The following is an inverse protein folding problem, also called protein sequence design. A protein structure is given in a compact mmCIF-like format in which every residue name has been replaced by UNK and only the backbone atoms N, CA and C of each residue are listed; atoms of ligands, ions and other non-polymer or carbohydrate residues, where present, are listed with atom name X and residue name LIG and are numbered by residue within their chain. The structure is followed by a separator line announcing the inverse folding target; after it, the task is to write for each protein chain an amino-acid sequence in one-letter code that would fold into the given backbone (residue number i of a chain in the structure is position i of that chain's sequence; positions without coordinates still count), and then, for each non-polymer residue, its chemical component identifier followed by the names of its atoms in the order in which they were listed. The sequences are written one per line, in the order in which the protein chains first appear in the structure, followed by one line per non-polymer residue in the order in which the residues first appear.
data_IF_411022095514
#
_entry.id   IF_411022095514
#
_cell.length_a   1.000
_cell.length_b   1.000
_cell.length_c   1.000
_cell.angle_alpha   90.00
_cell.angle_beta   90.00
_cell.angle_gamma   90.00
#
_symmetry.space_group_name_H-M   'P 1'
#
loop_
_entity.id
_entity.type
_entity.pdbx_description
1 polymer ?
#
# COMPACT_ATOMS: atom_id res chain seq x y z
N UNK A 1 -1.11 -9.49 14.52
CA UNK A 1 -1.97 -9.23 13.83
C UNK A 1 -3.27 -10.08 12.57
N UNK A 2 -4.47 -9.55 12.25
CA UNK A 2 -5.02 -10.56 11.06
C UNK A 2 -5.36 -9.80 10.46
N UNK A 3 -5.87 -10.41 9.05
CA UNK A 3 -6.29 -9.97 8.20
C UNK A 3 -7.47 -11.04 7.02
N UNK A 4 -8.52 -11.13 6.70
CA UNK A 4 -9.12 -11.66 5.93
C UNK A 4 -8.85 -11.61 4.53
N UNK A 5 -7.94 -12.53 3.60
CA UNK A 5 -7.42 -12.57 2.48
C UNK A 5 -7.78 -13.14 1.32
N UNK A 6 -7.82 -13.15 0.57
CA UNK A 6 -8.18 -14.03 -0.85
C UNK A 6 -6.60 -14.35 -1.80
N UNK A 7 -6.48 -15.58 -1.51
CA UNK A 7 -4.95 -16.39 -2.50
C UNK A 7 -5.33 -16.73 -3.97
N UNK A 8 -5.09 -16.19 -4.44
CA UNK A 8 -4.81 -16.52 -6.07
C UNK A 8 -3.80 -16.99 -6.33
N UNK A 9 -4.02 -17.68 -7.34
CA UNK A 9 -2.67 -18.50 -8.36
C UNK A 9 -2.96 -18.22 -9.72
N UNK A 10 -1.95 -18.25 -10.16
CA UNK A 10 -1.67 -18.31 -11.81
C UNK A 10 -0.18 -18.97 -12.60
N UNK A 11 -0.40 -19.53 -13.25
CA UNK A 11 1.12 -19.86 -13.93
C UNK A 11 1.16 -19.11 -15.60
N UNK A 12 2.44 -18.16 -15.37
CA UNK A 12 2.48 -17.22 -15.84
C UNK A 12 3.87 -17.16 -16.30
N UNK A 13 4.30 -16.84 -17.63
CA UNK A 13 5.65 -16.95 -18.20
C UNK A 13 6.66 -18.38 -17.59
N UNK A 14 6.19 -19.33 -17.29
CA UNK A 14 6.94 -20.45 -16.83
C UNK A 14 7.20 -20.47 -15.42
N UNK A 15 6.46 -19.39 -14.58
CA UNK A 15 6.49 -19.41 -13.33
C UNK A 15 4.89 -19.46 -12.94
N UNK A 16 5.08 -20.20 -11.42
CA UNK A 16 3.67 -19.90 -10.51
C UNK A 16 3.75 -18.31 -9.66
N UNK A 17 3.07 -18.21 -9.73
CA UNK A 17 2.36 -16.81 -9.33
C UNK A 17 1.34 -16.89 -8.39
N UNK A 18 1.97 -16.62 -6.96
CA UNK A 18 0.95 -16.26 -5.24
C UNK A 18 0.55 -14.77 -5.43
N UNK A 19 -0.68 -14.75 -5.53
CA UNK A 19 -1.24 -13.26 -5.61
C UNK A 19 -2.29 -13.10 -4.37
N UNK A 20 -1.85 -12.42 -2.85
CA UNK A 20 -2.60 -12.22 -2.27
C UNK A 20 -3.56 -11.04 -2.49
N UNK A 21 -4.48 -10.86 -2.52
CA UNK A 21 -5.25 -9.85 -1.82
C UNK A 21 -6.85 -9.61 -1.34
N UNK A 22 -7.63 -8.71 -0.55
CA UNK A 22 -8.64 -8.90 0.29
C UNK A 22 -9.48 -9.44 0.34
N UNK A 23 -10.32 -10.47 1.08
CA UNK A 23 -10.96 -11.12 0.65
C UNK A 23 -12.48 -10.34 0.09
N UNK A 24 -12.44 -8.91 0.74
CA UNK A 24 -13.74 -8.28 0.24
C UNK A 24 -13.14 -6.91 -0.32
N UNK A 25 -13.86 -5.65 0.16
CA UNK A 25 -13.79 -4.19 -0.40
C UNK A 25 -12.16 -4.20 0.26
N UNK A 26 -11.57 -3.45 -0.13
CA UNK A 26 -10.16 -2.11 0.26
C UNK A 26 -10.79 -1.76 1.71
N UNK A 27 -12.09 -1.72 1.61
CA UNK A 27 -13.13 -0.72 2.47
C UNK A 27 -12.91 1.00 2.12
N UNK A 28 -13.06 1.80 2.75
CA UNK A 28 -12.54 3.24 2.50
C UNK A 28 -11.10 3.60 2.35
N UNK A 29 -10.99 3.53 1.25
CA UNK A 29 -9.46 3.15 0.61
C UNK A 29 -9.19 3.59 -0.92
N UNK A 30 -8.62 4.95 -0.82
CA UNK A 30 -8.46 5.38 -2.74
C UNK A 30 -6.80 5.65 -2.87
N UNK A 31 -6.31 5.43 -3.90
CA UNK A 31 -5.14 5.55 -4.16
C UNK A 31 -4.86 6.47 -5.47
N UNK A 32 -4.50 8.06 -5.51
CA UNK A 32 -4.29 8.59 -6.35
C UNK A 32 -2.83 8.60 -6.68
N UNK A 33 -2.41 9.21 -8.21
CA UNK A 33 -1.49 9.84 -8.55
C UNK A 33 -1.51 11.11 -8.57
N UNK A 34 -0.96 11.97 -7.78
CA UNK A 34 -0.83 13.55 -7.60
C UNK A 34 0.34 14.37 -8.85
N UNK A 35 -0.05 15.08 -9.12
CA UNK A 35 1.12 15.71 -9.94
C UNK A 35 1.40 17.20 -9.12
N UNK A 36 0.82 17.30 -8.21
CA UNK A 36 0.86 18.50 -7.62
C UNK A 36 1.90 18.70 -5.96
N UNK A 37 1.19 17.38 -4.61
CA UNK A 37 1.71 17.02 -3.94
C UNK A 37 3.29 16.81 -4.13
N UNK A 38 4.02 17.11 -3.08
CA UNK A 38 5.65 16.74 -3.01
C UNK A 38 5.85 15.10 -2.61
N UNK A 39 5.03 14.46 -2.21
CA UNK A 39 4.79 12.88 -2.23
C UNK A 39 4.50 11.96 -3.74
N UNK A 40 4.01 12.87 -4.47
CA UNK A 40 3.31 12.26 -6.01
C UNK A 40 2.19 11.59 -5.95
N UNK A 41 1.91 10.36 -4.66
CA UNK A 41 0.60 9.67 -4.66
C UNK A 41 -0.06 10.12 -3.35
N UNK A 42 -1.42 9.93 -3.50
CA UNK A 42 -1.99 10.01 -2.48
C UNK A 42 -2.81 9.00 -1.94
N UNK A 43 -3.18 8.43 -0.80
CA UNK A 43 -3.81 7.12 -0.07
C UNK A 43 -4.60 7.82 0.91
N UNK A 44 -6.00 8.05 0.57
CA UNK A 44 -6.88 8.60 1.31
C UNK A 44 -7.37 7.01 2.01
N UNK A 45 -7.20 7.19 3.38
CA UNK A 45 -7.83 5.57 4.43
C UNK A 45 -8.96 6.32 5.46
N UNK A 46 -9.41 5.56 6.19
CA UNK A 46 -10.61 5.13 7.29
C UNK A 46 -9.68 4.89 8.29
N UNK A 47 -9.79 4.42 9.55
CA UNK A 47 -8.60 4.07 10.11
C UNK A 47 -8.69 2.56 10.15
N UNK A 48 -9.28 1.57 9.70
CA UNK A 48 -9.68 0.42 9.60
C UNK A 48 -9.23 -0.06 7.90
N UNK A 49 -9.06 0.49 6.86
CA UNK A 49 -8.57 0.60 5.88
C UNK A 49 -6.85 0.70 6.20
N UNK A 50 -6.15 1.75 6.75
CA UNK A 50 -5.40 1.90 7.34
C UNK A 50 -4.82 0.49 8.03
N UNK A 51 -5.38 0.32 9.04
CA UNK A 51 -5.05 -1.04 9.18
C UNK A 51 -4.86 -2.16 9.07
N UNK A 52 -6.10 -2.33 7.95
CA UNK A 52 -6.10 -3.58 6.95
C UNK A 52 -4.80 -3.83 5.61
N UNK A 53 -4.30 -2.45 5.23
CA UNK A 53 -3.34 -2.13 4.35
C UNK A 53 -1.67 -2.61 4.83
N UNK A 54 -1.86 -1.80 6.10
CA UNK A 54 -0.61 -1.98 6.93
C UNK A 54 -0.46 -3.56 7.24
N UNK A 55 -1.12 -4.49 7.58
CA UNK A 55 -1.08 -5.91 7.82
C UNK A 55 -0.57 -6.32 6.59
N UNK A 56 -1.24 -6.02 5.42
CA UNK A 56 -0.76 -6.56 3.87
C UNK A 56 0.45 -6.29 3.74
N UNK A 57 0.50 -4.96 4.00
CA UNK A 57 2.51 -4.16 3.84
C UNK A 57 3.38 -5.64 3.95
N UNK A 58 3.34 -6.10 5.85
CA UNK A 58 4.16 -6.06 6.41
C UNK A 58 4.20 -8.06 5.98
N UNK A 59 2.57 -8.44 5.08
CA UNK A 59 2.57 -10.02 3.91
C UNK A 59 3.78 -10.01 3.36
N UNK A 60 3.87 -8.50 2.64
CA UNK A 60 4.76 -8.58 1.00
C UNK A 60 5.98 -8.43 1.69
N UNK A 61 6.56 -7.73 2.88
CA UNK A 61 7.90 -7.81 3.79
C UNK A 61 8.29 -8.98 3.90
N UNK A 62 7.46 -9.98 4.35
CA UNK A 62 7.35 -11.39 5.31
C UNK A 62 7.51 -12.57 4.20
N UNK A 63 6.88 -12.26 3.02
CA UNK A 63 7.09 -13.16 2.08
C UNK A 63 7.68 -12.64 0.49
N UNK A 64 9.08 -13.50 -0.03
CA UNK A 64 9.82 -13.03 -0.83
C UNK A 64 9.21 -13.80 -2.03
N UNK A 65 8.15 -14.53 -1.95
CA UNK A 65 7.67 -15.72 -3.15
C UNK A 65 6.10 -15.15 -3.28
N UNK A 66 5.72 -13.92 -2.44
CA UNK A 66 4.33 -13.29 -3.16
C UNK A 66 3.87 -12.17 -3.54
N UNK A 67 2.71 -11.26 -4.04
CA UNK A 67 2.46 -10.15 -4.36
C UNK A 67 1.14 -9.80 -3.68
N UNK A 68 1.04 -8.88 -3.51
CA UNK A 68 0.66 -7.98 -2.52
C UNK A 68 -0.03 -7.20 -3.55
N UNK A 69 -1.67 -7.87 -4.10
CA UNK A 69 -2.56 -6.47 -4.64
C UNK A 69 -3.57 -6.13 -4.13
N UNK A 70 -3.56 -4.97 -3.99
CA UNK A 70 -4.94 -3.88 -3.49
C UNK A 70 -5.86 -3.14 -4.95
N UNK A 71 -6.48 -3.96 -4.83
CA UNK A 71 -8.17 -3.27 -5.86
C UNK A 71 -8.46 -2.07 -5.29
N UNK A 72 -7.49 -0.76 -5.45
CA UNK A 72 -8.09 0.44 -4.92
C UNK A 72 -8.58 1.67 -5.74
N UNK A 73 -9.35 1.06 -6.89
CA UNK A 73 -9.64 1.79 -8.32
C UNK A 73 -11.48 1.55 -8.16
N UNK A 74 -11.80 0.47 -7.32
CA UNK A 74 -13.12 0.61 -7.00
C UNK A 74 -13.63 1.09 -6.33
N UNK A 75 -13.42 1.67 -5.98
CA UNK A 75 -14.03 2.42 -4.70
C UNK A 75 -15.33 3.33 -5.17
N UNK A 76 -16.62 3.56 -4.34
CA UNK A 76 -17.59 4.03 -5.87
C UNK A 76 -17.50 5.35 -5.86
N UNK A 77 -16.85 5.90 -4.38
CA UNK A 77 -17.34 7.45 -4.25
C UNK A 77 -15.78 8.22 -3.71
N UNK A 78 -15.49 9.48 -4.29
CA UNK A 78 -14.13 9.84 -3.33
C UNK A 78 -14.91 11.20 -2.32
N UNK A 79 -14.10 10.67 -1.47
CA UNK A 79 -13.52 11.45 -0.22
C UNK A 79 -13.47 12.70 -0.16
N UNK A 80 -12.80 13.12 -1.51
CA UNK A 80 -12.26 14.51 -2.19
C UNK A 80 -12.23 14.65 -3.40
N UNK A 81 -13.46 15.58 -3.65
CA UNK A 81 -13.13 16.09 -4.92
C UNK A 81 -12.06 16.85 -5.82
N UNK A 82 -11.45 17.13 -4.55
CA UNK A 82 -10.07 17.91 -5.21
C UNK A 82 -8.90 16.92 -5.59
N UNK A 83 -8.98 16.07 -5.56
CA UNK A 83 -8.04 15.48 -5.93
C UNK A 83 -7.84 14.89 -7.02
N UNK A 84 -7.18 15.43 -8.22
CA UNK A 84 -7.02 15.09 -9.56
C UNK A 84 -6.11 14.63 -10.09
N UNK A 85 -6.10 13.13 -10.32
CA UNK A 85 -5.36 12.73 -11.03
C UNK A 85 -5.91 10.93 -11.38
N UNK A 86 -5.43 10.11 -12.21
CA UNK A 86 -5.70 8.65 -12.07
C UNK A 86 -5.87 7.85 -11.04
N UNK A 87 -6.88 7.41 -10.73
CA UNK A 87 -6.94 6.05 -9.52
C UNK A 87 -5.91 4.67 -9.83
N UNK A 88 -5.13 4.69 -8.84
CA UNK A 88 -4.10 4.02 -9.35
C UNK A 88 -4.58 2.15 -8.09
N UNK A 89 -4.85 1.11 -8.65
CA UNK A 89 -4.05 -0.25 -7.88
C UNK A 89 -2.98 -0.12 -7.22
N UNK A 90 -2.65 -1.12 -6.24
CA UNK A 90 -1.01 -0.94 -5.57
C UNK A 90 -1.06 -2.59 -5.52
N UNK A 91 0.39 -2.77 -5.83
CA UNK A 91 1.21 -4.06 -5.96
C UNK A 91 2.37 -4.12 -5.11
N UNK A 92 2.21 -4.59 -3.89
CA UNK A 92 3.28 -4.81 -3.19
C UNK A 92 4.30 -6.08 -3.74
N UNK A 93 5.60 -6.26 -3.49
CA UNK A 93 6.37 -7.41 -3.87
C UNK A 93 7.60 -7.58 -3.13
N UNK A 94 8.03 -8.40 -2.82
CA UNK A 94 9.72 -8.15 -2.24
C UNK A 94 10.62 -8.38 -3.71
N UNK A 95 11.20 -7.28 -3.22
CA UNK A 95 12.24 -6.97 -5.02
C UNK A 95 13.18 -8.62 -5.66
N UNK A 96 13.33 -9.49 -4.82
CA UNK A 96 13.81 -10.67 -5.53
C UNK A 96 12.67 -11.50 -6.31
N UNK A 97 11.64 -11.00 -5.96
CA UNK A 97 10.45 -11.59 -6.96
C UNK A 97 10.32 -10.94 -7.99
N UNK A 98 10.92 -10.27 -8.62
CA UNK A 98 11.57 -9.52 -10.00
C UNK A 98 10.38 -9.32 -10.89
N UNK A 99 8.66 -9.43 -9.78
CA UNK A 99 7.58 -8.58 -10.94
C UNK A 99 7.65 -7.62 -11.71
N UNK A 100 7.77 -7.60 -13.24
CA UNK A 100 8.00 -6.42 -14.12
C UNK A 100 6.31 -6.16 -14.14
N UNK A 101 6.24 -4.62 -14.28
CA UNK A 101 4.95 -3.92 -13.75
C UNK A 101 4.34 -4.13 -15.81
N UNK A 102 4.86 -4.44 -16.90
CA UNK A 102 4.54 -4.64 -18.06
C UNK A 102 3.59 -6.03 -17.90
N UNK A 103 4.15 -6.94 -17.70
CA UNK A 103 3.64 -8.23 -17.10
C UNK A 103 2.22 -8.01 -16.41
N UNK A 104 2.15 -7.09 -15.60
CA UNK A 104 0.90 -7.30 -14.66
C UNK A 104 -0.05 -7.46 -15.38
N UNK A 105 -0.69 -6.87 -16.35
CA UNK A 105 -2.08 -7.05 -17.14
C UNK A 105 -2.56 -8.21 -17.41
N UNK A 106 -1.89 -9.30 -17.93
CA UNK A 106 -1.80 -10.61 -18.49
C UNK A 106 -1.12 -11.67 -17.04
N UNK A 107 -1.03 -11.29 -16.05
CA UNK A 107 -0.75 -12.59 -15.01
C UNK A 107 -2.13 -12.00 -14.19
N UNK A 108 -2.64 -10.70 -13.80
CA UNK A 108 -3.71 -10.70 -13.46
C UNK A 108 -5.32 -11.20 -13.88
N UNK A 109 -4.99 -11.20 -15.27
CA UNK A 109 -5.71 -11.71 -16.48
C UNK A 109 -5.84 -13.51 -16.14
N UNK A 110 -5.02 -13.71 -15.84
CA UNK A 110 -4.88 -15.08 -15.76
C UNK A 110 -5.27 -15.63 -14.12
N UNK A 111 -5.02 -14.38 -13.15
CA UNK A 111 -5.05 -15.35 -12.23
C UNK A 111 -7.05 -16.18 -11.81
N UNK A 112 -6.85 -16.87 -10.52
CA UNK A 112 -8.11 -17.96 -10.49
C UNK A 112 -8.75 -17.08 -9.85
N UNK A 113 -9.82 -17.60 -9.33
CA UNK A 113 -10.68 -17.50 -8.31
C UNK A 113 -10.31 -17.10 -6.76
N UNK A 114 -9.23 -17.82 -6.57
CA UNK A 114 -8.82 -18.00 -5.45
C UNK A 114 -9.60 -18.16 -4.47
N UNK A 115 -8.89 -18.89 -3.58
CA UNK A 115 -9.53 -18.94 -2.11
C UNK A 115 -9.02 -18.18 -0.83
N UNK A 116 -10.37 -17.88 -0.01
CA UNK A 116 -10.28 -17.25 0.91
C UNK A 116 -9.51 -17.89 2.07
N UNK A 117 -8.30 -17.19 2.83
CA UNK A 117 -7.84 -17.22 4.00
C UNK A 117 -7.73 -16.71 4.73
N UNK A 118 -7.33 -16.50 6.36
CA UNK A 118 -7.40 -15.57 7.11
C UNK A 118 -5.48 -16.09 7.42
N UNK A 119 -4.79 -14.61 7.07
CA UNK A 119 -3.52 -14.65 7.88
C UNK A 119 -2.92 -13.63 8.61
N UNK A 120 -1.83 -14.43 9.16
CA UNK A 120 -1.52 -13.50 10.98
C UNK A 120 -0.27 -13.29 10.27
N UNK A 121 0.05 -12.01 11.12
CA UNK A 121 1.40 -11.32 11.20
C UNK A 121 1.65 -11.17 12.52
N UNK A 122 2.39 -11.65 13.28
CA UNK A 122 3.36 -11.33 14.75
C UNK A 122 3.18 -9.95 15.08
N UNK A 123 2.70 -9.57 16.04
CA UNK A 123 2.83 -7.84 16.19
C UNK A 123 4.38 -7.63 15.98
N UNK A 124 4.84 -8.16 17.49
CA UNK A 124 6.69 -7.72 17.21
C UNK A 124 7.18 -7.89 16.06
N UNK A 125 6.33 -8.64 14.43
CA UNK A 125 6.99 -8.00 13.36
C UNK A 125 7.09 -6.55 12.72
N UNK A 126 6.28 -5.39 13.15
CA UNK A 126 6.44 -4.13 13.06
C UNK A 126 7.17 -3.70 14.12
N UNK A 127 8.16 -2.79 13.25
CA UNK A 127 9.35 -2.04 14.25
C UNK A 127 8.67 -0.95 15.16
N UNK A 128 9.51 -1.12 16.09
CA UNK A 128 9.37 -0.11 16.82
C UNK A 128 10.10 1.31 16.34
N UNK A 129 9.37 2.37 17.05
CA UNK A 129 9.39 4.06 16.76
C UNK A 129 11.02 4.00 16.73
N UNK A 130 11.59 3.54 17.58
CA UNK A 130 13.09 3.97 18.07
C UNK A 130 14.46 3.19 17.02
N UNK A 131 13.48 2.12 16.72
CA UNK A 131 14.59 1.29 15.90
C UNK A 131 14.19 1.43 14.34
N UNK A 132 13.69 2.66 14.17
CA UNK A 132 14.07 3.43 12.83
C UNK A 132 15.21 4.49 12.92
N UNK A 133 15.70 4.48 12.24
CA UNK A 133 16.95 5.10 11.89
C UNK A 133 16.27 6.06 10.59
N UNK A 134 15.36 7.40 10.72
CA UNK A 134 15.42 7.73 9.21
C UNK A 134 16.51 8.54 8.63
N UNK A 135 17.84 8.93 9.48
CA UNK A 135 18.67 9.50 8.44
C UNK A 135 19.00 8.56 7.83
N UNK A 136 19.50 7.48 8.17
CA UNK A 136 20.17 6.47 7.37
C UNK A 136 19.63 6.87 5.58
N UNK A 137 18.10 7.22 5.75
CA UNK A 137 17.78 6.70 4.44
C UNK A 137 18.12 8.11 3.26
N UNK A 138 18.88 9.06 3.98
CA UNK A 138 19.00 10.20 2.87
C UNK A 138 21.07 10.01 2.62
N UNK A 139 21.49 8.81 3.00
CA UNK A 139 22.75 8.49 2.82
C UNK A 139 23.13 7.98 1.43
N UNK A 140 23.55 8.31 0.73
CA UNK A 140 24.04 8.17 -0.70
C UNK A 140 24.30 6.23 -0.52
N UNK A 141 24.47 5.79 0.56
CA UNK A 141 24.63 4.33 1.12
C UNK A 141 24.35 3.68 0.91
N UNK A 142 23.20 3.86 0.99
CA UNK A 142 21.36 3.23 1.31
C UNK A 142 20.90 2.89 -0.10
N UNK A 143 21.33 1.41 0.23
CA UNK A 143 20.74 1.09 -1.31
C UNK A 143 19.52 -0.22 -1.51
N UNK A 144 19.47 0.19 0.04
CA UNK A 144 17.95 -0.81 0.23
C UNK A 144 16.78 0.09 0.02
N UNK A 145 16.42 0.37 -1.29
CA UNK A 145 15.17 1.17 -1.78
C UNK A 145 13.63 0.73 -2.09
N UNK A 146 12.87 1.12 -2.09
CA UNK A 146 11.83 0.86 -2.69
C UNK A 146 11.61 1.26 -4.27
N UNK A 147 11.69 0.43 -4.96
CA UNK A 147 11.52 0.86 -6.50
C UNK A 147 10.29 0.78 -6.91
N UNK A 148 9.58 1.85 -7.09
CA UNK A 148 8.36 2.50 -7.71
C UNK A 148 8.22 2.78 -9.16
N UNK A 149 7.45 2.09 -9.74
CA UNK A 149 6.43 1.96 -11.10
C UNK A 149 5.03 2.20 -11.42
N UNK A 150 4.34 3.59 -12.20
CA UNK A 150 2.38 3.27 -12.65
C UNK A 150 2.68 2.29 -13.84
N UNK A 151 2.33 1.44 -13.70
CA UNK A 151 1.65 0.96 -15.36
C UNK A 151 0.59 0.47 -15.55
N UNK A 152 -0.37 0.62 -16.50
CA UNK A 152 -1.79 0.16 -16.53
C UNK A 152 -2.61 0.30 -14.96
N UNK A 153 -2.63 1.79 -15.21
CA UNK A 153 -2.91 2.45 -13.67
C UNK A 153 -2.94 1.22 -12.16
N UNK A 154 -1.70 1.15 -12.05
CA UNK A 154 -1.30 0.21 -10.75
C UNK A 154 -0.05 0.85 -10.22
N UNK A 155 0.04 1.42 -9.15
CA UNK A 155 1.16 1.50 -8.81
C UNK A 155 1.90 0.20 -8.20
N UNK A 156 3.31 0.12 -8.45
CA UNK A 156 4.08 -0.95 -8.57
C UNK A 156 5.24 -0.70 -7.16
N UNK A 157 5.07 -0.87 -5.98
CA UNK A 157 6.28 -0.77 -4.91
C UNK A 157 7.32 -2.44 -4.63
N UNK A 158 8.70 -2.28 -4.78
CA UNK A 158 9.38 -3.24 -4.83
C UNK A 158 10.35 -3.17 -3.84
N UNK A 159 10.71 -3.79 -2.97
CA UNK A 159 11.04 -3.50 -1.68
C UNK A 159 11.98 -4.89 -0.99
N UNK A 160 12.74 -4.54 0.10
CA UNK A 160 13.21 -5.76 0.50
C UNK A 160 12.46 -5.98 1.58
N UNK A 161 12.77 -6.83 2.68
CA UNK A 161 11.37 -6.69 3.94
C UNK A 161 11.74 -5.75 4.87
N UNK A 162 13.20 -5.45 5.30
CA UNK A 162 12.75 -4.16 6.12
C UNK A 162 12.70 -3.07 5.68
N UNK A 163 12.96 -2.57 4.60
CA UNK A 163 12.13 -1.08 4.14
C UNK A 163 10.58 -1.36 3.64
N UNK A 164 9.69 -2.56 3.55
CA UNK A 164 8.61 -2.99 3.73
C UNK A 164 7.90 -2.53 4.84
N UNK A 165 8.78 -3.14 5.99
CA UNK A 165 8.64 -3.56 7.53
C UNK A 165 8.28 -1.92 7.95
N UNK A 166 9.32 -1.35 7.48
CA UNK A 166 9.57 0.10 7.80
C UNK A 166 8.27 0.99 7.64
N UNK A 167 8.25 1.39 5.72
CA UNK A 167 7.05 2.20 5.70
C UNK A 167 5.42 1.42 5.64
N UNK A 168 5.43 0.44 6.28
CA UNK A 168 4.23 -0.33 6.65
C UNK A 168 3.80 0.37 7.69
N UNK A 169 4.82 1.60 8.50
CA UNK A 169 4.84 1.88 10.27
C UNK A 169 3.81 2.99 9.59
N UNK A 170 3.92 3.66 8.83
CA UNK A 170 2.87 5.14 8.32
C UNK A 170 1.53 4.70 8.51
N UNK A 171 1.11 3.41 7.90
CA UNK A 171 -0.40 2.97 7.99
C UNK A 171 -0.45 2.56 9.66
N UNK A 172 0.10 2.01 10.42
CA UNK A 172 -0.21 1.55 11.56
C UNK A 172 -0.29 3.31 12.61
N UNK A 173 0.37 3.96 12.29
CA UNK A 173 0.38 5.23 12.89
C UNK A 173 -0.79 6.29 12.48
N UNK A 174 -1.42 5.97 11.45
CA UNK A 174 -2.36 6.49 10.86
C UNK A 174 -3.63 5.77 11.58
N UNK A 175 -3.57 4.61 11.93
CA UNK A 175 -4.73 3.54 12.33
C UNK A 175 -5.06 3.54 13.67
N UNK A 176 -3.32 3.84 14.07
CA UNK A 176 -4.00 4.22 15.63
C UNK A 176 -3.92 5.59 16.47
N UNK A 177 -3.67 6.49 15.42
CA UNK A 177 -3.40 7.82 16.09
C UNK A 177 -4.70 8.88 15.60
N UNK A 178 -5.40 8.12 14.61
CA UNK A 178 -6.27 9.38 14.24
C UNK A 178 -7.64 9.26 14.62
N UNK A 179 -8.14 10.65 14.91
CA UNK A 179 -8.97 10.68 16.25
C UNK A 179 -10.14 9.41 15.86
N UNK A 180 -11.08 8.90 17.00
CA UNK A 180 -11.96 8.10 16.65
C UNK A 180 -13.19 9.29 17.77
N UNK A 181 -14.15 9.64 17.01
CA UNK A 181 -15.49 9.53 17.57
C UNK A 181 -16.68 10.27 16.68
N UNK A 182 -17.37 9.57 16.42
CA UNK A 182 -18.63 10.06 15.14
C UNK A 182 -18.85 10.22 13.94
N UNK A 183 -19.46 9.38 13.00
CA UNK A 183 -19.96 9.65 11.51
C UNK A 183 -20.00 11.28 12.12
N UNK A 184 -19.46 12.23 10.78
CA UNK A 184 -19.84 13.81 10.56
C UNK A 184 -18.93 14.40 11.34
N UNK A 185 -18.01 14.48 12.13
CA UNK A 185 -17.47 15.48 12.49
C UNK A 185 -15.91 14.84 12.05
N UNK A 186 -14.86 15.96 10.82
CA UNK A 186 -14.16 15.50 10.71
C UNK A 186 -13.09 16.82 11.99
N UNK A 187 -12.57 16.03 12.70
CA UNK A 187 -11.76 16.42 13.62
C UNK A 187 -11.16 17.13 13.20
N UNK A 188 -10.90 18.81 13.47
CA UNK A 188 -9.49 19.77 12.95
C UNK A 188 -8.07 19.17 13.09
N UNK A 189 -7.97 18.09 13.62
CA UNK A 189 -6.80 17.76 13.54
C UNK A 189 -6.60 16.29 12.49
N UNK A 190 -5.97 17.17 11.23
CA UNK A 190 -5.79 16.35 9.89
C UNK A 190 -4.57 15.45 10.56
N UNK A 191 -4.76 14.15 10.52
CA UNK A 191 -4.14 12.98 10.20
C UNK A 191 -3.33 12.01 9.63
N UNK A 192 -2.26 12.48 8.69
CA UNK A 192 -1.66 12.22 7.90
C UNK A 192 0.24 11.99 8.45
N UNK A 193 0.50 10.89 7.51
CA UNK A 193 1.98 10.34 7.53
C UNK A 193 2.20 9.95 5.72
N UNK A 194 4.20 10.35 5.84
CA UNK A 194 4.62 10.66 4.55
C UNK A 194 5.35 9.11 4.67
N UNK A 195 5.49 8.24 3.59
CA UNK A 195 6.33 7.44 3.23
C UNK A 195 7.01 7.77 1.99
N UNK A 196 8.39 8.12 2.03
CA UNK A 196 9.44 8.78 0.89
C UNK A 196 10.30 7.14 0.59
N UNK A 197 10.80 7.72 -0.74
CA UNK A 197 11.82 6.64 -1.29
C UNK A 197 12.54 7.65 -2.48
N UNK A 198 13.28 7.61 -2.49
CA UNK A 198 14.42 8.16 -3.25
C UNK A 198 13.72 7.88 -4.84
N UNK A 199 13.84 8.40 -5.66
CA UNK A 199 13.70 8.27 -7.30
C UNK A 199 14.88 8.53 -8.05
N UNK A 200 15.56 7.26 -7.96
CA UNK A 200 17.07 7.54 -8.72
C UNK A 200 17.19 7.97 -10.28
N UNK A 201 16.56 7.89 -10.75
CA UNK A 201 16.15 8.42 -12.11
C UNK A 201 15.89 9.88 -11.99
N UNK A 202 15.03 10.65 -11.39
CA UNK A 202 14.84 12.32 -11.11
C UNK A 202 15.52 13.16 -9.72
N UNK A 203 16.27 12.18 -9.11
CA UNK A 203 16.86 12.33 -7.52
C UNK A 203 16.45 13.09 -7.07
N UNK A 204 14.77 13.19 -7.00
CA UNK A 204 13.83 13.71 -6.37
C UNK A 204 12.86 12.18 -5.06
N UNK A 205 12.56 12.72 -4.40
CA UNK A 205 11.55 11.90 -3.72
C UNK A 205 10.43 11.79 -4.12
N UNK A 206 9.66 10.40 -4.22
CA UNK A 206 8.21 9.84 -4.56
C UNK A 206 8.33 9.04 -3.14
N UNK A 207 6.91 9.28 -3.32
CA UNK A 207 6.24 8.82 -1.86
C UNK A 207 5.03 8.43 -1.76
N UNK A 208 4.52 8.29 -0.54
CA UNK A 208 2.42 7.60 -0.90
C UNK A 208 2.45 8.99 0.64
N UNK A 209 1.75 9.42 0.67
CA UNK A 209 0.95 10.90 1.34
C UNK A 209 -0.18 9.84 1.78
N UNK A 210 -0.39 9.26 2.77
CA UNK A 210 -1.27 8.52 3.66
C UNK A 210 -2.37 9.40 4.34
N UNK A 211 -3.32 10.14 3.70
CA UNK A 211 -3.94 11.16 4.47
C UNK A 211 -5.58 9.93 5.62
N UNK A 212 -5.93 10.50 6.64
CA UNK A 212 -6.60 9.60 7.09
C UNK A 212 -8.22 10.73 6.88
N UNK A 213 -9.33 9.88 6.31
CA UNK A 213 -10.51 10.70 6.33
C UNK A 213 -11.44 10.16 7.20
N UNK A 214 -12.08 10.58 8.28
CA UNK A 214 -13.64 10.48 8.70
C UNK A 214 -14.84 10.39 8.43
N UNK A 215 -14.71 11.12 7.00
CA UNK A 215 -15.81 10.83 6.18
C UNK A 215 -15.54 10.94 4.78
N UNK A 216 -16.61 9.55 4.50
CA UNK A 216 -16.92 8.56 3.19
C UNK A 216 -17.98 8.91 3.00
N UNK A 217 -18.09 9.06 1.42
CA UNK A 217 -19.80 9.02 1.03
C UNK A 217 -20.12 7.61 1.12
N UNK A 218 -21.59 7.51 1.63
CA UNK A 218 -21.99 6.17 1.54
C UNK A 218 -22.33 5.47 0.35
N UNK A 219 -22.29 4.12 0.36
CA UNK A 219 -22.39 2.98 -0.74
C UNK A 219 -23.64 3.11 -1.14
N UNK A 220 -24.22 3.60 -2.75
CA UNK A 220 -25.36 3.54 -3.12
C UNK A 220 -25.90 2.30 -3.36
#
# INVERSE_FOLDING_TARGET
MKVAVRVRRARYGGRDWRVICPSGDTGHAVLWEQQVCTCGYELCVDRRAAYRIGVLWLLAARSRHSVVWLPLRGAERDPDESLAGPRLDLVLSHHSLQLRASSWPRLRGALDAGAPQTVSVPAGYLPDAADIDHTTWYHREQRDLIHHRVHADTLFLAGSAPVLRQTARSLFEVAFEAPGSAPGEEAAQHVCREMYWPDPRTGDSRGIHVAYRSHWPAPA
#
